data_IF_258860141437
#
_entry.id   IF_258860141437
#
_cell.length_a   1.000
_cell.length_b   1.000
_cell.length_c   1.000
_cell.angle_alpha   90.00
_cell.angle_beta   90.00
_cell.angle_gamma   90.00
#
_symmetry.space_group_name_H-M   'P 1'
#
loop_
_entity.id
_entity.type
_entity.pdbx_description
1 polymer ?
#
# COMPACT_ATOMS: atom_id res chain seq x y z
N UNK A 1 14.80 21.15 10.54
CA UNK A 1 13.38 20.23 10.33
C UNK A 1 13.70 19.30 9.27
N UNK A 2 12.98 18.33 9.66
CA UNK A 2 12.57 17.47 8.64
C UNK A 2 11.21 17.20 8.31
N UNK A 3 11.08 17.66 6.62
CA UNK A 3 9.53 17.32 6.21
C UNK A 3 8.86 16.25 6.73
N UNK A 4 7.64 15.77 7.46
CA UNK A 4 6.97 14.70 7.38
C UNK A 4 5.56 15.11 6.77
N UNK A 5 5.18 14.19 5.85
CA UNK A 5 3.85 14.30 4.98
C UNK A 5 2.77 12.99 5.33
N UNK A 6 1.71 13.29 5.97
CA UNK A 6 1.00 11.68 5.86
C UNK A 6 -0.35 11.31 5.00
N UNK A 7 -0.25 10.27 4.88
CA UNK A 7 -1.20 9.70 3.77
C UNK A 7 -1.47 8.33 4.12
N UNK A 8 -2.60 7.99 3.68
CA UNK A 8 -3.29 6.74 4.02
C UNK A 8 -3.95 6.58 2.65
N UNK A 9 -4.32 4.71 2.53
CA UNK A 9 -4.74 4.36 1.44
C UNK A 9 -6.06 3.20 1.84
N UNK A 10 -7.34 3.55 2.32
CA UNK A 10 -8.41 2.94 2.52
C UNK A 10 -8.38 2.55 3.88
N UNK A 11 -7.50 3.96 5.21
CA UNK A 11 -7.36 4.03 6.03
C UNK A 11 -6.04 3.34 7.10
N UNK A 12 -5.46 2.68 6.04
CA UNK A 12 -3.90 2.59 6.53
C UNK A 12 -3.02 3.76 6.47
N UNK A 13 -2.80 4.22 7.33
CA UNK A 13 -1.81 5.63 7.34
C UNK A 13 -0.49 5.07 7.70
N UNK A 14 0.31 6.45 6.65
CA UNK A 14 1.77 6.24 6.74
C UNK A 14 2.38 7.55 7.00
N UNK A 15 3.32 8.12 7.99
CA UNK A 15 4.32 9.24 7.32
C UNK A 15 5.13 8.73 6.23
N UNK A 16 5.36 10.29 5.79
CA UNK A 16 6.12 9.83 4.50
C UNK A 16 7.62 11.22 4.58
N UNK A 17 8.73 10.25 4.39
CA UNK A 17 9.77 10.83 4.93
C UNK A 17 10.86 11.31 3.50
N UNK A 18 11.19 12.43 2.76
CA UNK A 18 11.85 12.13 1.88
C UNK A 18 13.20 11.20 1.99
N UNK A 19 13.53 10.41 1.40
CA UNK A 19 14.94 9.89 1.44
C UNK A 19 16.56 10.21 1.89
N UNK A 20 15.96 11.42 1.16
CA UNK A 20 17.14 12.38 1.15
C UNK A 20 17.32 13.18 2.37
N UNK A 21 16.77 13.20 3.16
CA UNK A 21 16.12 14.00 4.91
C UNK A 21 17.58 12.84 4.99
N UNK A 22 18.28 14.34 6.00
CA UNK A 22 19.42 13.67 6.78
C UNK A 22 18.94 13.11 8.42
N UNK A 23 18.19 11.36 8.17
CA UNK A 23 17.57 11.11 9.46
C UNK A 23 18.64 10.00 10.02
N UNK A 24 19.35 10.31 11.06
CA UNK A 24 20.33 9.90 11.58
C UNK A 24 19.96 8.17 11.92
N UNK A 25 18.79 7.71 12.53
CA UNK A 25 18.28 6.60 12.94
C UNK A 25 17.14 6.50 12.47
N UNK A 26 16.19 5.89 10.97
CA UNK A 26 15.26 5.93 10.58
C UNK A 26 14.31 4.50 11.69
N UNK A 27 15.08 3.94 12.12
CA UNK A 27 14.40 2.97 12.98
C UNK A 27 13.89 3.58 13.92
N UNK A 28 14.43 4.09 14.90
CA UNK A 28 14.71 5.03 15.98
C UNK A 28 13.26 6.35 15.93
N UNK A 29 13.19 6.66 14.74
CA UNK A 29 12.31 7.83 14.14
C UNK A 29 10.82 6.65 13.88
N UNK A 30 10.67 5.81 13.06
CA UNK A 30 9.66 5.29 12.66
C UNK A 30 9.01 4.76 14.24
N UNK A 31 9.67 4.30 15.15
CA UNK A 31 9.02 3.91 16.37
C UNK A 31 8.24 5.00 16.76
N UNK A 32 9.62 6.56 17.17
CA UNK A 32 9.04 7.31 17.72
C UNK A 32 7.31 7.77 17.15
N UNK A 33 7.22 8.34 15.43
CA UNK A 33 6.69 8.61 15.07
C UNK A 33 5.16 7.88 15.22
N UNK A 34 5.43 6.75 14.73
CA UNK A 34 4.58 5.52 14.88
C UNK A 34 3.63 5.50 15.94
N UNK A 35 4.53 5.80 17.30
CA UNK A 35 3.69 5.70 18.69
C UNK A 35 1.89 6.28 18.64
N UNK A 36 1.20 5.30 19.10
CA UNK A 36 -0.60 6.01 19.11
C UNK A 36 -0.99 6.44 19.94
N UNK A 37 -0.11 6.75 21.28
CA UNK A 37 -0.24 7.41 22.32
C UNK A 37 0.51 8.82 21.94
N UNK A 38 1.54 8.43 22.34
CA UNK A 38 2.64 9.85 21.97
C UNK A 38 3.32 10.27 21.22
N UNK A 39 3.06 9.84 19.72
CA UNK A 39 3.24 9.81 18.50
C UNK A 39 3.23 11.19 17.47
N UNK A 40 3.61 11.61 16.25
CA UNK A 40 3.56 13.00 15.80
C UNK A 40 1.98 12.59 15.13
N UNK A 41 1.67 13.95 15.73
CA UNK A 41 -0.08 13.98 15.06
C UNK A 41 0.03 14.89 13.42
N UNK A 42 -0.49 14.30 12.72
CA UNK A 42 -1.06 15.13 11.84
C UNK A 42 -2.38 14.69 10.83
N UNK A 43 -3.30 15.66 10.57
CA UNK A 43 -5.07 15.27 10.18
C UNK A 43 -5.51 14.94 11.88
N UNK A 44 -6.33 14.01 11.84
CA UNK A 44 -7.42 13.63 13.05
C UNK A 44 -6.51 12.49 13.57
N UNK A 45 -5.11 11.96 13.31
CA UNK A 45 -5.12 10.83 14.24
C UNK A 45 -3.69 10.96 14.81
N UNK A 46 -3.21 10.79 15.92
CA UNK A 46 -1.63 10.24 16.65
C UNK A 46 -1.21 8.77 15.61
N UNK A 47 0.00 9.19 15.46
CA UNK A 47 0.74 8.10 15.21
C UNK A 47 0.46 7.27 13.50
N UNK A 48 0.94 6.39 13.22
CA UNK A 48 0.80 5.77 11.83
C UNK A 48 0.92 4.12 11.89
N UNK A 49 0.48 3.21 10.42
CA UNK A 49 1.18 2.39 10.49
C UNK A 49 2.20 2.01 10.48
N UNK A 50 2.70 2.85 10.21
CA UNK A 50 4.55 2.81 9.48
C UNK A 50 5.03 4.29 8.97
N UNK A 51 6.48 4.28 8.46
CA UNK A 51 7.06 5.21 8.27
C UNK A 51 7.37 5.00 6.64
N UNK A 52 7.28 5.54 5.53
CA UNK A 52 7.58 5.55 3.91
C UNK A 52 8.41 6.45 3.61
N UNK A 53 10.14 5.93 3.92
CA UNK A 53 10.94 6.74 3.41
C UNK A 53 11.05 6.37 1.54
N UNK A 54 11.15 7.60 0.93
CA UNK A 54 10.85 7.63 -0.18
C UNK A 54 11.56 8.15 -1.00
N UNK A 55 12.63 7.80 -2.39
CA UNK A 55 13.35 8.83 -3.09
C UNK A 55 12.86 8.36 -4.15
N UNK A 56 12.37 9.77 -4.68
CA UNK A 56 12.09 10.02 -6.25
C UNK A 56 13.38 10.27 -7.31
N UNK A 57 13.34 9.25 -8.20
CA UNK A 57 13.89 9.52 -9.25
C UNK A 57 13.37 9.64 -10.54
N UNK A 58 13.79 10.63 -11.17
CA UNK A 58 12.98 11.29 -12.29
C UNK A 58 13.45 11.58 -13.75
N UNK A 59 14.92 10.65 -13.77
CA UNK A 59 15.73 11.05 -14.58
C UNK A 59 15.58 9.41 -15.43
N UNK A 60 14.84 8.54 -15.62
CA UNK A 60 14.35 7.68 -15.94
C UNK A 60 12.95 7.91 -17.30
N UNK A 61 12.90 7.12 -18.02
CA UNK A 61 11.61 7.28 -19.21
C UNK A 61 10.61 7.46 -18.51
N UNK A 62 9.92 6.11 -17.60
CA UNK A 62 9.48 6.15 -16.54
C UNK A 62 9.65 6.90 -15.11
N UNK A 63 9.34 7.52 -14.17
CA UNK A 63 9.44 7.87 -12.98
C UNK A 63 9.76 6.84 -12.04
N UNK A 64 10.64 6.62 -11.29
CA UNK A 64 10.88 5.74 -10.49
C UNK A 64 10.60 6.49 -8.47
N UNK A 65 10.08 5.89 -7.57
CA UNK A 65 9.79 6.19 -6.53
C UNK A 65 10.33 5.06 -5.66
N UNK A 66 11.67 4.69 -5.16
CA UNK A 66 12.36 3.71 -4.26
C UNK A 66 11.50 3.74 -2.69
N UNK A 67 11.17 2.72 -2.55
CA UNK A 67 10.08 2.81 -1.15
C UNK A 67 11.21 1.90 -0.13
N UNK A 68 11.09 2.39 1.05
CA UNK A 68 11.82 1.84 2.24
C UNK A 68 10.06 1.66 3.75
N UNK A 69 10.02 1.16 3.23
CA UNK A 69 9.03 0.74 4.62
C UNK A 69 9.17 0.68 5.80
N UNK A 70 9.20 1.13 6.75
CA UNK A 70 9.58 0.79 8.09
C UNK A 70 8.04 0.73 9.05
N UNK A 71 7.75 -0.53 9.90
CA UNK A 71 6.67 -0.44 10.85
C UNK A 71 6.81 0.71 12.10
N UNK A 72 6.13 0.27 12.69
CA UNK A 72 6.21 0.78 14.14
C UNK A 72 6.99 0.22 14.87
N UNK A 73 7.19 -1.08 14.93
CA UNK A 73 8.35 -1.94 15.85
C UNK A 73 9.67 -1.70 15.20
N UNK A 74 9.71 -0.78 14.51
CA UNK A 74 11.16 -0.41 13.45
C UNK A 74 11.48 -1.80 12.54
N UNK A 75 10.76 -3.13 12.62
CA UNK A 75 11.18 -3.71 11.30
C UNK A 75 10.72 -3.28 10.07
N UNK A 76 11.19 -3.74 8.95
CA UNK A 76 10.62 -3.35 7.77
C UNK A 76 9.82 -4.46 6.97
N UNK A 77 8.89 -4.36 6.34
CA UNK A 77 8.25 -4.82 5.34
C UNK A 77 8.27 -5.12 4.00
N UNK A 78 8.55 -5.93 2.91
CA UNK A 78 9.27 -6.35 1.80
C UNK A 78 8.00 -5.45 1.04
N UNK A 79 7.30 -5.47 1.36
CA UNK A 79 5.44 -4.87 0.46
C UNK A 79 5.17 -4.88 1.11
N UNK A 80 3.47 -3.81 1.07
CA UNK A 80 3.02 -3.10 1.57
C UNK A 80 2.17 -2.59 0.23
N UNK A 81 1.19 -3.05 0.25
CA UNK A 81 -0.21 -2.19 -1.33
C UNK A 81 -0.65 -1.12 -1.05
N UNK A 82 -0.91 -0.78 0.33
CA UNK A 82 -1.76 0.89 0.93
C UNK A 82 -0.27 1.62 0.55
N UNK A 83 1.09 1.42 1.34
CA UNK A 83 1.77 1.76 1.78
C UNK A 83 3.15 2.35 0.13
N UNK A 84 2.83 0.92 -0.80
CA UNK A 84 3.06 1.01 -2.21
C UNK A 84 2.16 2.25 -3.18
N UNK A 85 0.68 2.27 -2.98
CA UNK A 85 -0.31 3.18 -3.71
C UNK A 85 0.21 4.85 -3.77
N UNK A 86 0.13 4.80 -1.42
CA UNK A 86 0.88 6.48 -1.04
C UNK A 86 2.05 6.64 -1.63
N UNK A 87 2.82 5.75 -1.72
CA UNK A 87 4.31 6.42 -2.44
C UNK A 87 3.99 6.11 -3.67
N UNK A 88 3.38 5.62 -4.76
CA UNK A 88 3.10 6.28 -6.08
C UNK A 88 2.43 7.84 -5.84
N UNK A 89 1.51 7.77 -5.30
CA UNK A 89 0.58 9.16 -5.20
C UNK A 89 1.69 10.12 -4.62
N UNK A 90 2.51 10.51 -3.98
CA UNK A 90 3.17 10.73 -3.32
C UNK A 90 4.28 11.57 -4.61
N UNK A 91 4.52 10.44 -5.21
CA UNK A 91 5.57 10.53 -6.51
C UNK A 91 4.74 11.66 -7.57
N UNK A 92 3.58 11.04 -7.88
CA UNK A 92 3.03 11.94 -8.97
C UNK A 92 2.74 12.73 -8.58
N UNK A 93 2.24 13.59 -7.11
CA UNK A 93 2.09 14.88 -6.79
C UNK A 93 3.24 15.88 -6.62
N UNK A 94 4.61 15.34 -6.76
CA UNK A 94 5.90 16.41 -6.62
C UNK A 94 6.12 16.08 -8.28
N UNK A 95 5.89 15.00 -9.10
CA UNK A 95 5.74 15.15 -10.61
C UNK A 95 4.86 16.34 -11.10
N UNK A 96 3.61 16.17 -11.43
CA UNK A 96 2.66 17.57 -11.23
C UNK A 96 3.36 18.80 -11.14
N UNK A 97 3.49 18.64 -9.84
CA UNK A 97 4.24 20.09 -9.33
C UNK A 97 5.50 20.92 -10.26
N UNK A 98 6.41 19.65 -10.14
CA UNK A 98 7.39 20.16 -11.08
C UNK A 98 6.79 20.48 -12.44
N UNK A 99 6.09 19.89 -13.47
CA UNK A 99 6.02 20.15 -14.90
C UNK A 99 4.97 21.64 -14.40
N UNK A 100 4.29 21.97 -13.66
CA UNK A 100 3.61 22.81 -13.37
C UNK A 100 4.38 24.24 -13.22
N UNK A 101 5.55 24.36 -12.23
CA UNK A 101 6.48 24.88 -12.59
C UNK A 101 7.17 25.12 -13.98
N UNK A 102 7.52 24.23 -14.69
CA UNK A 102 8.34 24.49 -15.59
C UNK A 102 7.35 25.18 -16.16
N UNK A 103 6.32 24.77 -16.77
CA UNK A 103 5.01 25.05 -17.39
C UNK A 103 5.04 27.16 -17.18
N UNK A 104 4.83 27.50 -16.06
CA UNK A 104 4.62 28.72 -15.31
C UNK A 104 5.58 29.15 -15.55
N UNK A 105 7.07 28.91 -15.63
CA UNK A 105 8.08 29.44 -15.94
C UNK A 105 8.47 30.13 -17.28
N UNK A 106 8.55 28.55 -18.42
CA UNK A 106 8.67 28.86 -20.17
C UNK A 106 7.34 30.10 -20.31
N UNK A 107 6.23 29.82 -19.59
CA UNK A 107 4.76 30.89 -19.91
C UNK A 107 5.52 32.43 -19.32
N UNK A 108 6.21 32.91 -18.51
CA UNK A 108 6.61 33.62 -17.83
C UNK A 108 7.60 34.12 -18.83
N UNK A 109 8.72 33.54 -19.18
CA UNK A 109 10.42 33.98 -20.27
C UNK A 109 9.42 34.00 -21.23
N UNK A 110 8.11 33.55 -21.85
CA UNK A 110 7.48 34.05 -23.61
C UNK A 110 7.03 35.18 -23.15
N UNK A 111 6.14 35.49 -22.09
CA UNK A 111 5.80 37.11 -22.03
C UNK A 111 6.69 38.05 -21.76
N UNK A 112 7.90 37.97 -21.26
CA UNK A 112 8.93 38.67 -21.24
C UNK A 112 9.69 38.92 -22.67
N UNK A 113 9.74 38.08 -23.53
CA UNK A 113 10.60 38.48 -25.19
C UNK A 113 9.39 39.14 -26.17
N UNK A 114 8.43 39.27 -26.13
CA UNK A 114 7.42 40.34 -26.53
C UNK A 114 6.80 39.57 -27.66
N UNK A 115 5.80 39.54 -28.18
CA UNK A 115 4.64 39.12 -29.34
C UNK A 115 6.06 39.13 -30.74
N UNK A 116 6.22 37.93 -31.01
CA UNK A 116 6.77 37.68 -32.40
C UNK A 116 5.38 36.56 -33.48
N UNK A 117 4.52 37.24 -33.66
CA UNK A 117 3.41 36.82 -34.57
C UNK A 117 3.62 35.68 -35.22
N UNK A 118 3.16 34.38 -35.25
CA UNK A 118 2.79 33.88 -36.24
C UNK A 118 1.47 32.51 -35.38
N UNK A 119 0.26 32.92 -36.14
CA UNK A 119 -0.94 32.36 -36.42
C UNK A 119 -1.01 30.86 -37.15
N UNK A 120 -0.59 29.81 -36.09
CA UNK A 120 -0.79 28.00 -36.85
C UNK A 120 -1.97 27.74 -36.18
N UNK A 121 -3.29 27.62 -36.21
CA UNK A 121 -3.96 26.97 -35.84
C UNK A 121 -3.64 25.09 -36.44
N UNK A 122 -3.52 24.19 -35.69
CA UNK A 122 -3.41 23.02 -36.00
C UNK A 122 -4.65 22.15 -35.36
N UNK A 123 -5.32 22.01 -36.29
CA UNK A 123 -6.43 20.86 -36.03
C UNK A 123 -6.00 19.60 -35.55
N UNK A 124 -5.91 19.00 -34.47
CA UNK A 124 -5.35 17.83 -33.84
C UNK A 124 -6.72 17.25 -33.93
N UNK A 125 -6.72 16.16 -34.29
CA UNK A 125 -8.31 14.66 -34.65
C UNK A 125 -7.81 14.16 -33.06
N UNK A 126 -9.52 14.72 -32.58
CA UNK A 126 -9.60 13.93 -31.42
C UNK A 126 -9.65 12.59 -31.58
N UNK A 127 -8.86 11.32 -30.60
CA UNK A 127 -8.39 10.14 -30.89
C UNK A 127 -8.64 9.86 -29.47
N UNK A 128 -9.51 9.04 -28.48
CA UNK A 128 -9.42 7.99 -27.68
C UNK A 128 -8.64 9.15 -26.39
N UNK A 129 -9.62 9.73 -25.65
CA UNK A 129 -9.59 10.67 -24.38
C UNK A 129 -9.47 10.07 -23.10
N UNK A 130 -9.09 8.58 -22.61
CA UNK A 130 -9.74 8.10 -21.67
C UNK A 130 -8.70 7.89 -20.63
N UNK A 131 -7.07 8.27 -21.12
CA UNK A 131 -6.35 8.34 -19.95
C UNK A 131 -5.01 9.20 -20.21
N UNK A 132 -4.92 10.54 -20.64
CA UNK A 132 -3.92 11.33 -20.96
C UNK A 132 -3.52 11.94 -19.60
N UNK A 133 -3.99 12.06 -18.28
CA UNK A 133 -3.60 12.97 -17.64
C UNK A 133 -3.30 11.89 -16.13
N UNK A 134 -3.31 10.60 -16.58
CA UNK A 134 -2.87 9.77 -15.74
C UNK A 134 -1.23 9.42 -15.32
N UNK A 135 -1.11 9.73 -14.50
CA UNK A 135 0.80 9.51 -14.19
C UNK A 135 1.08 7.79 -14.00
N UNK A 136 2.57 8.04 -14.40
CA UNK A 136 2.68 6.12 -14.20
C UNK A 136 3.96 6.49 -13.83
N UNK A 137 4.38 5.38 -12.78
CA UNK A 137 5.35 5.74 -12.11
C UNK A 137 5.74 4.41 -11.44
N UNK A 138 7.09 3.94 -11.44
CA UNK A 138 7.24 2.44 -11.20
C UNK A 138 7.84 2.63 -9.33
N UNK A 139 7.14 1.85 -8.50
CA UNK A 139 7.82 1.77 -7.44
C UNK A 139 8.64 0.53 -7.27
N UNK A 140 9.76 0.69 -6.86
CA UNK A 140 10.77 -0.05 -6.41
C UNK A 140 10.46 -0.63 -4.95
N UNK A 141 10.44 -1.70 -4.50
CA UNK A 141 10.12 -2.20 -3.30
C UNK A 141 11.25 -3.28 -2.78
N UNK A 142 11.36 -4.26 -2.08
CA UNK A 142 12.07 -4.82 -1.49
C UNK A 142 11.24 -6.85 -2.33
N UNK A 143 10.02 -6.44 -2.11
CA UNK A 143 9.35 -7.64 -2.69
C UNK A 143 9.93 -6.96 -4.59
N UNK A 144 10.30 -6.24 -5.27
CA UNK A 144 10.59 -6.06 -6.49
C UNK A 144 9.46 -4.59 -7.26
N UNK A 145 9.94 -4.49 -8.56
CA UNK A 145 9.27 -3.16 -8.66
C UNK A 145 7.85 -3.42 -9.13
N UNK A 146 7.17 -2.40 -9.63
CA UNK A 146 5.42 -2.73 -9.29
C UNK A 146 5.63 -1.53 -10.33
N UNK A 147 4.29 -1.59 -11.06
CA UNK A 147 4.12 -0.50 -11.96
C UNK A 147 3.18 0.36 -11.53
N UNK A 148 2.65 1.39 -11.24
CA UNK A 148 1.23 2.26 -10.48
C UNK A 148 1.21 3.10 -11.52
N UNK A 149 -0.37 3.44 -11.60
CA UNK A 149 -1.02 4.77 -12.49
C UNK A 149 -1.70 5.35 -11.37
N UNK A 150 -1.54 6.72 -11.30
CA UNK A 150 -2.38 7.69 -10.31
C UNK A 150 -3.03 8.90 -11.26
N UNK A 151 -4.40 8.28 -11.32
CA UNK A 151 -5.43 9.37 -11.87
C UNK A 151 -5.57 10.69 -10.98
N UNK A 152 -6.34 12.13 -11.66
CA UNK A 152 -6.31 13.18 -11.37
C UNK A 152 -7.15 13.15 -9.77
N UNK A 153 -7.32 12.23 -9.31
CA UNK A 153 -8.34 11.95 -8.20
C UNK A 153 -7.58 11.15 -6.88
N UNK A 154 -6.62 11.20 -7.13
CA UNK A 154 -5.23 10.17 -6.06
C UNK A 154 -5.68 8.71 -6.02
N UNK A 155 -6.53 8.29 -7.30
CA UNK A 155 -6.73 6.74 -7.14
C UNK A 155 -5.62 6.70 -7.90
N UNK A 156 -5.28 5.34 -6.94
CA UNK A 156 -3.92 4.41 -7.49
C UNK A 156 -4.57 2.80 -8.16
N UNK A 157 -3.65 2.39 -9.21
CA UNK A 157 -3.72 1.45 -9.76
C UNK A 157 -2.33 0.77 -10.08
N UNK A 158 -2.17 -0.04 -9.23
CA UNK A 158 -0.80 -1.03 -9.00
C UNK A 158 -0.98 -2.58 -8.98
N UNK A 159 0.25 -2.72 -9.99
CA UNK A 159 0.59 -4.10 -10.56
C UNK A 159 1.32 -5.11 -9.35
N UNK A 160 0.45 -5.96 -8.54
CA UNK A 160 0.81 -6.86 -7.25
C UNK A 160 1.33 -7.95 -7.76
N UNK A 161 1.55 -8.67 -9.30
CA UNK A 161 2.01 -9.87 -9.96
C UNK A 161 0.93 -10.78 -9.15
N UNK A 162 1.72 -12.64 -9.48
CA UNK A 162 1.18 -13.06 -9.67
C UNK A 162 0.95 -13.72 -7.79
N UNK A 163 -0.84 -13.93 -7.72
CA UNK A 163 -0.89 -15.15 -6.67
C UNK A 163 -0.18 -16.46 -6.34
N UNK A 164 0.47 -16.83 -5.15
CA UNK A 164 1.07 -18.07 -5.45
C UNK A 164 0.66 -18.81 -3.96
N UNK A 165 0.04 -20.30 -4.41
CA UNK A 165 -0.04 -21.18 -4.11
C UNK A 165 0.60 -22.31 -3.65
N UNK A 166 1.43 -22.62 -4.41
CA UNK A 166 2.89 -23.38 -3.96
C UNK A 166 3.48 -23.58 -2.37
N UNK A 167 3.52 -24.48 -2.11
CA UNK A 167 3.94 -24.94 -0.66
C UNK A 167 5.07 -23.92 -0.23
N UNK A 168 5.91 -24.01 -1.13
CA UNK A 168 7.60 -23.25 -0.96
C UNK A 168 7.46 -21.70 -1.18
N UNK A 169 6.20 -21.31 -2.66
CA UNK A 169 5.79 -19.62 -2.15
C UNK A 169 5.33 -18.97 -0.85
N UNK A 170 4.54 -20.08 -0.55
CA UNK A 170 3.79 -19.39 0.69
C UNK A 170 4.43 -19.47 2.12
N UNK A 171 5.67 -20.44 1.96
CA UNK A 171 6.15 -21.13 2.97
C UNK A 171 5.70 -21.57 4.16
N UNK A 172 4.74 -22.74 4.12
CA UNK A 172 4.00 -23.42 4.33
C UNK A 172 4.58 -24.95 4.96
N UNK A 173 4.69 -25.66 5.54
CA UNK A 173 4.96 -26.77 6.32
C UNK A 173 4.90 -27.97 5.83
N UNK A 174 4.55 -28.25 4.76
CA UNK A 174 3.64 -29.01 4.11
C UNK A 174 4.46 -29.16 2.50
N UNK A 175 4.70 -30.51 1.51
CA UNK A 175 4.69 -30.36 0.21
C UNK A 175 3.30 -30.49 -1.24
N UNK A 176 2.32 -30.00 -0.19
CA UNK A 176 1.50 -29.59 -1.00
C UNK A 176 0.57 -28.36 -0.75
N UNK A 177 -0.14 -27.95 -1.78
CA UNK A 177 -0.76 -26.64 -1.53
C UNK A 177 -1.83 -26.40 0.15
N UNK A 178 -1.91 -25.82 0.13
CA UNK A 178 -2.99 -25.74 1.70
C UNK A 178 -4.13 -25.04 1.16
N UNK A 179 -5.39 -26.06 1.05
CA UNK A 179 -6.32 -25.25 0.41
C UNK A 179 -7.95 -26.01 1.21
N UNK A 180 -8.73 -25.38 1.85
CA UNK A 180 -9.43 -25.33 2.38
C UNK A 180 -9.13 -26.56 4.27
N UNK A 181 -7.93 -26.36 4.77
CA UNK A 181 -7.54 -27.16 5.53
C UNK A 181 -7.82 -26.76 7.14
N UNK A 182 -8.21 -27.13 8.05
CA UNK A 182 -8.98 -26.29 9.28
C UNK A 182 -7.74 -26.54 10.41
N UNK A 183 -7.64 -25.05 10.49
CA UNK A 183 -6.52 -24.54 11.48
C UNK A 183 -6.26 -23.84 12.57
N UNK A 184 -6.48 -24.25 13.71
CA UNK A 184 -6.95 -23.16 15.02
C UNK A 184 -8.17 -22.62 14.50
N UNK A 185 -9.37 -23.33 14.49
CA UNK A 185 -10.60 -22.59 14.26
C UNK A 185 -11.33 -22.45 13.08
N UNK A 186 -10.35 -22.25 12.02
CA UNK A 186 -10.56 -21.26 10.77
C UNK A 186 -10.23 -22.91 9.90
N UNK A 187 -11.67 -22.86 8.50
CA UNK A 187 -10.82 -22.91 7.69
C UNK A 187 -10.23 -22.32 6.65
N UNK A 188 -9.03 -22.79 6.26
CA UNK A 188 -8.37 -21.46 5.67
C UNK A 188 -7.42 -22.44 4.44
N UNK A 189 -7.09 -21.54 3.20
CA UNK A 189 -6.59 -21.62 2.18
C UNK A 189 -5.08 -20.48 2.23
N UNK A 190 -4.20 -21.00 1.66
CA UNK A 190 -2.65 -20.13 1.76
C UNK A 190 -2.59 -19.80 0.81
N UNK A 191 -2.51 -18.57 0.67
CA UNK A 191 -1.40 -17.92 -0.56
C UNK A 191 -0.76 -16.65 -0.50
N UNK A 192 0.59 -16.64 -1.74
CA UNK A 192 1.52 -15.59 -1.42
C UNK A 192 0.96 -14.62 -2.31
N UNK A 193 0.58 -13.12 -1.76
CA UNK A 193 0.53 -12.30 -2.86
C UNK A 193 1.62 -11.11 -2.41
N UNK A 194 2.71 -11.69 -2.20
CA UNK A 194 4.12 -10.92 -1.84
C UNK A 194 4.69 -11.16 -0.30
N UNK A 195 3.82 -11.30 0.74
CA UNK A 195 3.36 -11.81 2.02
C UNK A 195 2.54 -12.87 2.12
N UNK A 196 2.86 -13.50 3.04
CA UNK A 196 2.29 -15.10 2.87
C UNK A 196 0.16 -14.87 3.50
N UNK A 197 -0.77 -15.24 3.26
CA UNK A 197 -1.77 -15.16 3.72
C UNK A 197 -2.60 -16.50 4.07
N UNK A 198 -3.50 -16.66 5.28
CA UNK A 198 -3.81 -18.07 5.49
C UNK A 198 -5.35 -17.10 5.29
N UNK A 199 -6.21 -17.24 4.43
CA UNK A 199 -7.84 -16.66 4.12
C UNK A 199 -8.50 -17.63 4.36
N UNK A 200 -9.58 -17.22 5.12
CA UNK A 200 -10.77 -18.25 5.66
C UNK A 200 -11.66 -17.10 4.88
N UNK A 201 -13.24 -18.30 4.44
CA UNK A 201 -13.86 -17.61 3.95
C UNK A 201 -14.95 -17.72 4.97
N UNK A 202 -15.99 -16.48 5.78
CA UNK A 202 -16.52 -17.16 6.81
C UNK A 202 -18.61 -16.39 6.78
N UNK A 203 -19.23 -16.90 6.77
CA UNK A 203 -20.77 -16.32 6.80
C UNK A 203 -20.95 -14.78 7.15
N UNK A 204 -20.05 -14.26 8.03
CA UNK A 204 -20.34 -12.55 8.57
C UNK A 204 -18.91 -12.42 9.03
N UNK A 205 -17.78 -11.82 8.25
CA UNK A 205 -16.63 -10.99 8.88
C UNK A 205 -16.93 -10.54 10.26
N UNK A 206 -18.30 -9.65 10.62
CA UNK A 206 -18.54 -9.19 11.87
C UNK A 206 -18.93 -9.83 12.74
N UNK A 207 -19.30 -11.36 12.50
CA UNK A 207 -19.59 -12.19 13.37
C UNK A 207 -17.96 -13.18 14.62
N UNK A 208 -16.94 -12.75 13.70
CA UNK A 208 -15.69 -13.23 14.22
C UNK A 208 -14.84 -12.23 15.02
N UNK A 209 -14.61 -12.71 15.91
CA UNK A 209 -13.56 -12.08 17.03
C UNK A 209 -12.43 -12.66 16.47
N UNK A 210 -11.96 -11.66 15.54
CA UNK A 210 -10.47 -11.79 14.64
C UNK A 210 -9.17 -12.14 15.41
N UNK A 211 -8.72 -11.13 16.52
CA UNK A 211 -8.25 -10.77 17.73
C UNK A 211 -8.02 -11.79 18.37
N UNK A 212 -9.21 -12.29 18.89
CA UNK A 212 -9.31 -14.06 19.68
C UNK A 212 -8.90 -15.06 18.82
N UNK A 213 -8.47 -15.26 17.70
CA UNK A 213 -8.73 -16.41 16.59
C UNK A 213 -7.52 -16.52 15.89
N UNK A 214 -7.23 -15.55 15.42
CA UNK A 214 -5.86 -15.34 14.43
C UNK A 214 -4.36 -15.46 15.39
N UNK A 215 -4.13 -15.04 15.89
CA UNK A 215 -2.84 -15.34 16.40
C UNK A 215 -2.42 -16.54 16.75
N UNK A 216 -3.88 -17.77 17.16
CA UNK A 216 -3.21 -19.41 17.41
C UNK A 216 -3.05 -19.46 15.87
N UNK A 217 -3.96 -18.92 14.50
CA UNK A 217 -3.85 -19.61 12.87
C UNK A 217 -2.49 -19.27 12.86
N UNK A 218 -2.02 -17.84 13.22
CA UNK A 218 -0.69 -17.25 12.38
C UNK A 218 0.06 -17.61 12.48
N UNK A 219 0.41 -18.25 14.46
CA UNK A 219 1.44 -19.14 14.55
C UNK A 219 1.16 -20.73 14.66
N UNK A 220 0.42 -20.92 13.48
CA UNK A 220 0.69 -22.55 13.53
C UNK A 220 1.52 -23.21 13.12
N UNK A 221 1.52 -24.29 13.41
CA UNK A 221 3.22 -25.14 13.12
C UNK A 221 3.06 -25.30 10.90
N UNK A 222 1.50 -25.05 10.66
CA UNK A 222 1.39 -24.74 9.34
C UNK A 222 2.55 -23.93 8.62
N UNK A 223 2.35 -22.59 9.20
CA UNK A 223 3.05 -21.56 8.97
C UNK A 223 4.26 -20.96 9.54
N UNK A 224 5.60 -22.10 9.69
CA UNK A 224 6.55 -21.47 9.94
C UNK A 224 7.40 -20.40 10.37
N UNK A 225 7.19 -19.09 9.40
CA UNK A 225 7.13 -18.09 9.46
C UNK A 225 5.78 -16.74 9.46
N UNK A 226 5.46 -17.60 9.80
CA UNK A 226 3.65 -17.19 10.21
C UNK A 226 3.36 -16.16 9.27
N UNK A 227 1.93 -16.36 9.06
CA UNK A 227 1.00 -15.58 7.97
C UNK A 227 0.37 -14.58 8.18
N UNK A 228 -0.42 -13.41 7.26
CA UNK A 228 -1.26 -12.51 7.61
C UNK A 228 -2.53 -13.33 7.97
N UNK A 229 -3.63 -13.66 8.39
CA UNK A 229 -5.32 -14.27 9.06
C UNK A 229 -6.02 -13.48 8.46
N UNK A 230 -6.33 -13.47 7.19
CA UNK A 230 -7.31 -12.57 6.40
C UNK A 230 -8.80 -13.49 6.57
N UNK A 231 -9.80 -12.87 7.21
CA UNK A 231 -10.99 -13.59 6.84
C UNK A 231 -12.02 -12.39 5.45
N UNK A 232 -12.93 -13.59 4.96
CA UNK A 232 -13.69 -12.39 4.08
C UNK A 232 -15.00 -13.68 4.19
N UNK A 233 -15.98 -12.30 4.27
CA UNK A 233 -17.62 -12.86 3.47
C UNK A 233 -18.73 -11.99 2.08
N UNK A 234 -18.92 -13.18 1.79
CA UNK A 234 -19.84 -12.52 0.14
C UNK A 234 -20.68 -11.38 1.00
N UNK A 235 -20.83 -10.77 0.04
CA UNK A 235 -21.27 -8.84 0.33
C UNK A 235 -22.67 -9.28 -0.77
N UNK A 236 -22.17 -9.18 -2.43
CA UNK A 236 -22.32 -9.25 -3.76
C UNK A 236 -22.10 -10.56 -4.52
N UNK A 237 -22.23 -10.59 -5.87
CA UNK A 237 -21.79 -11.60 -6.84
C UNK A 237 -20.27 -10.41 -7.10
N UNK A 238 -18.81 -11.04 -6.84
CA UNK A 238 -18.16 -10.73 -7.33
C UNK A 238 -17.24 -9.54 -6.52
N UNK A 239 -17.92 -9.38 -4.97
CA UNK A 239 -17.98 -8.93 -3.62
C UNK A 239 -18.16 -9.25 -2.45
N UNK A 240 -16.65 -8.66 -1.77
CA UNK A 240 -16.59 -9.91 -0.73
C UNK A 240 -16.15 -8.03 0.68
N UNK A 241 -16.74 -8.31 1.70
CA UNK A 241 -16.05 -7.84 3.02
C UNK A 241 -14.79 -8.59 3.79
N UNK A 242 -13.91 -8.11 4.01
CA UNK A 242 -12.70 -8.56 4.46
C UNK A 242 -12.30 -7.67 5.83
N UNK A 243 -11.34 -8.48 6.92
CA UNK A 243 -10.93 -8.15 8.11
C UNK A 243 -9.19 -8.84 7.91
N UNK A 244 -8.35 -8.36 8.10
CA UNK A 244 -7.41 -8.62 8.41
C UNK A 244 -6.46 -8.66 9.53
N UNK A 245 -6.05 -9.43 10.28
CA UNK A 245 -4.76 -9.38 11.40
C UNK A 245 -3.67 -9.72 10.34
N UNK A 246 -2.50 -8.43 10.66
CA UNK A 246 -1.47 -8.59 10.37
C UNK A 246 0.19 -9.01 10.91
N UNK A 247 0.77 -9.78 10.20
CA UNK A 247 2.03 -10.09 10.71
C UNK A 247 2.97 -8.92 10.85
N UNK A 248 3.15 -8.84 11.85
CA UNK A 248 3.98 -7.60 12.10
C UNK A 248 3.45 -6.43 12.95
N UNK A 249 2.16 -6.25 12.26
CA UNK A 249 1.79 -5.10 13.25
C UNK A 249 1.06 -5.76 14.97
N UNK A 250 0.53 -7.23 14.96
CA UNK A 250 0.36 -8.42 15.51
C UNK A 250 -1.23 -7.76 15.71
N UNK A 251 -1.99 -7.35 14.98
CA UNK A 251 -3.43 -6.93 15.34
C UNK A 251 -4.13 -6.90 13.93
N UNK A 252 -5.23 -6.49 13.94
CA UNK A 252 -6.25 -6.20 13.06
C UNK A 252 -5.97 -4.47 12.41
N UNK A 253 -5.64 -4.48 10.98
CA UNK A 253 -5.57 -3.20 10.35
C UNK A 253 -7.10 -2.91 9.62
N UNK A 254 -7.38 -1.62 9.41
CA UNK A 254 -8.48 -1.17 8.59
C UNK A 254 -8.61 -1.64 7.21
N UNK A 255 -7.16 -1.64 6.95
CA UNK A 255 -6.79 -2.03 5.43
C UNK A 255 -5.70 -3.15 4.90
N UNK A 256 -5.78 -4.26 4.11
CA UNK A 256 -4.58 -4.83 3.93
C UNK A 256 -4.90 -4.97 2.12
N UNK A 257 -3.84 -4.63 1.93
CA UNK A 257 -3.71 -4.44 0.15
C UNK A 257 -3.67 -5.89 -0.56
N UNK A 258 -3.26 -6.23 -0.12
CA UNK A 258 -2.06 -7.86 -0.13
C UNK A 258 -3.35 -8.56 0.08
N UNK A 259 -4.12 -8.13 1.48
CA UNK A 259 -5.17 -9.30 1.83
C UNK A 259 -6.43 -9.04 0.78
N UNK A 260 -6.58 -8.23 0.49
CA UNK A 260 -7.44 -8.08 -0.82
C UNK A 260 -7.19 -8.49 -2.06
N UNK A 261 -5.76 -8.82 -2.77
CA UNK A 261 -5.68 -9.68 -3.34
C UNK A 261 -6.11 -11.07 -3.31
N UNK A 262 -5.21 -11.19 -1.84
CA UNK A 262 -5.36 -12.75 -1.11
C UNK A 262 -6.64 -13.69 -1.20
N UNK A 263 -7.91 -12.61 -0.87
CA UNK A 263 -9.45 -12.64 -0.96
C UNK A 263 -9.76 -12.81 -2.29
N UNK A 264 -9.63 -11.97 -3.84
CA UNK A 264 -9.95 -12.67 -5.11
C UNK A 264 -9.36 -13.57 -5.38
N UNK A 265 -8.07 -13.73 -5.26
CA UNK A 265 -7.37 -14.83 -5.55
C UNK A 265 -8.25 -15.96 -5.02
N UNK A 266 -8.13 -16.10 -3.96
CA UNK A 266 -8.65 -17.85 -3.32
C UNK A 266 -10.42 -17.73 -3.25
N UNK A 267 -11.35 -16.72 -3.40
CA UNK A 267 -12.17 -16.84 -3.70
C UNK A 267 -12.72 -17.26 -5.42
N UNK A 268 -11.66 -17.06 -6.22
CA UNK A 268 -11.51 -17.35 -7.66
C UNK A 268 -11.17 -19.14 -8.04
N UNK A 269 -9.94 -19.75 -6.91
CA UNK A 269 -9.69 -20.94 -6.71
C UNK A 269 -10.65 -21.67 -5.87
N UNK A 270 -11.65 -21.40 -5.12
CA UNK A 270 -12.56 -22.29 -4.25
C UNK A 270 -13.93 -21.63 -5.36
N UNK A 271 -14.05 -21.46 -6.62
CA UNK A 271 -14.86 -20.99 -7.31
C UNK A 271 -16.18 -20.54 -6.89
N UNK A 272 -15.89 -19.31 -5.74
CA UNK A 272 -16.74 -18.39 -5.16
C UNK A 272 -17.12 -17.58 -6.31
N UNK A 273 -16.23 -17.35 -6.95
CA UNK A 273 -16.52 -16.12 -8.08
C UNK A 273 -16.12 -16.40 -9.15
N UNK A 274 -16.66 -16.15 -10.78
CA UNK A 274 -15.47 -16.41 -11.79
C UNK A 274 -15.46 -15.17 -12.23
N UNK A 275 -15.39 -13.88 -11.54
CA UNK A 275 -14.84 -12.56 -12.27
C UNK A 275 -13.76 -12.32 -12.05
N UNK A 276 -13.35 -11.52 -13.50
CA UNK A 276 -12.20 -11.33 -13.75
C UNK A 276 -11.99 -10.26 -12.49
N UNK A 277 -12.87 -9.17 -12.29
CA UNK A 277 -12.90 -8.15 -11.24
C UNK A 277 -13.53 -8.38 -10.31
N UNK A 278 -12.95 -8.03 -9.02
CA UNK A 278 -13.67 -8.62 -7.48
C UNK A 278 -13.22 -7.13 -6.79
N UNK A 279 -14.46 -6.90 -6.12
CA UNK A 279 -14.77 -5.15 -4.95
C UNK A 279 -14.21 -6.18 -3.56
N UNK A 280 -13.42 -5.53 -2.88
CA UNK A 280 -13.06 -6.54 -1.67
C UNK A 280 -13.34 -5.04 -0.62
N UNK A 281 -14.19 -5.41 0.75
CA UNK A 281 -14.86 -3.83 1.46
C UNK A 281 -13.41 -4.17 2.89
N UNK A 282 -12.18 -3.82 2.93
CA UNK A 282 -11.34 -3.77 4.69
C UNK A 282 -12.65 -2.46 5.05
N UNK A 283 -12.50 -2.69 6.54
CA UNK A 283 -13.01 -1.73 7.50
C UNK A 283 -13.04 -0.39 6.91
N UNK A 284 -11.39 0.03 6.36
CA UNK A 284 -10.99 1.28 5.89
C UNK A 284 -11.58 1.92 4.53
N UNK A 285 -12.47 0.64 3.71
CA UNK A 285 -13.06 1.44 2.21
C UNK A 285 -13.01 0.19 1.23
N UNK A 286 -13.31 0.48 -0.13
CA UNK A 286 -13.32 -0.52 -1.18
C UNK A 286 -12.02 -0.25 -1.87
N UNK A 287 -11.27 -1.48 -2.18
CA UNK A 287 -10.47 -1.99 -3.19
C UNK A 287 -11.26 -2.42 -4.06
N UNK A 288 -10.64 -2.46 -5.32
CA UNK A 288 -10.89 -3.26 -6.35
C UNK A 288 -9.27 -3.94 -6.78
N UNK A 289 -10.55 -5.22 -6.94
CA UNK A 289 -8.55 -6.32 -7.64
C UNK A 289 -9.24 -7.05 -9.13
N UNK A 290 -8.69 -6.67 -9.96
CA UNK A 290 -8.61 -7.73 -11.19
C UNK A 290 -7.11 -8.49 -11.50
N UNK A 291 -8.22 -9.63 -11.87
CA UNK A 291 -6.85 -11.46 -11.98
C UNK A 291 -7.21 -11.30 -13.32
N UNK A 292 -5.84 -11.36 -13.67
CA UNK A 292 -5.10 -11.56 -15.25
C UNK A 292 -4.46 -12.50 -15.44
N UNK A 293 -4.11 -12.86 -17.04
CA UNK A 293 -2.88 -13.51 -17.25
C UNK A 293 -1.50 -13.04 -16.21
N UNK A 294 -1.11 -11.96 -16.15
CA UNK A 294 -0.68 -10.92 -16.04
C UNK A 294 0.10 -11.08 -14.16
N UNK A 295 -0.92 -11.18 -13.66
CA UNK A 295 -1.27 -11.33 -12.10
C UNK A 295 -2.17 -10.45 -11.77
N UNK A 296 -2.41 -10.24 -10.94
CA UNK A 296 -3.14 -9.32 -9.78
C UNK A 296 -2.55 -7.60 -10.38
N UNK A 297 -3.70 -6.86 -10.26
CA UNK A 297 -3.77 -5.62 -10.18
C UNK A 297 -4.47 -4.96 -9.41
N UNK A 298 -4.18 -4.20 -8.53
CA UNK A 298 -4.81 -3.73 -7.17
C UNK A 298 -5.20 -1.96 -7.31
N UNK A 299 -6.49 -1.34 -7.28
CA UNK A 299 -6.39 -0.21 -7.53
C UNK A 299 -7.26 -0.10 -6.18
N UNK A 300 -7.23 1.29 -6.04
CA UNK A 300 -7.83 2.38 -4.50
C UNK A 300 -7.52 3.65 -4.24
N UNK A 301 -8.36 4.31 -3.63
CA UNK A 301 -8.00 5.64 -3.34
C UNK A 301 -7.26 5.69 -2.26
N UNK A 302 -6.44 6.87 -2.52
CA UNK A 302 -5.02 7.67 -1.32
C UNK A 302 -5.73 8.88 -0.96
N UNK A 303 -5.34 9.19 -0.11
CA UNK A 303 -5.62 10.59 0.51
C UNK A 303 -4.15 11.17 1.11
N UNK A 304 -4.13 12.52 1.14
CA UNK A 304 -3.05 13.29 1.54
C UNK A 304 -3.62 13.52 2.89
N UNK A 305 -3.28 13.46 3.86
CA UNK A 305 -3.70 14.33 5.10
C UNK A 305 -3.51 15.59 6.00
N UNK A 306 -2.06 15.78 5.71
CA UNK A 306 -1.52 16.97 5.88
C UNK A 306 0.16 16.77 5.88
N UNK A 307 1.09 18.32 6.32
CA UNK A 307 2.47 18.25 6.49
C UNK A 307 3.15 18.76 7.74
N UNK A 308 3.79 18.33 7.93
CA UNK A 308 4.31 18.67 9.31
C UNK A 308 6.04 18.95 9.33
N UNK A 309 6.57 19.17 10.73
CA UNK A 309 7.94 19.59 10.34
C UNK A 309 8.54 19.04 11.67
N UNK A 310 9.43 18.62 11.73
CA UNK A 310 9.67 17.72 12.78
C UNK A 310 11.46 17.99 13.37
N UNK A 311 11.78 18.43 14.17
CA UNK A 311 13.42 19.20 14.85
C UNK A 311 14.43 17.41 14.13
N UNK A 312 15.05 18.22 13.22
CA UNK A 312 16.80 17.23 13.13
C UNK A 312 17.58 16.74 14.79
N UNK A 313 17.29 15.62 14.99
CA UNK A 313 18.37 15.02 16.08
C UNK A 313 16.53 14.08 17.74
N UNK A 314 15.89 14.19 17.05
CA UNK A 314 14.73 13.65 18.29
C UNK A 314 15.16 12.20 18.35
N UNK A 315 16.19 11.85 18.88
CA UNK A 315 16.14 10.55 19.86
C UNK A 315 15.88 11.01 21.06
N UNK A 316 14.32 10.82 21.72
CA UNK A 316 14.37 11.06 23.55
C UNK A 316 16.05 9.96 23.84
N UNK A 317 16.98 10.38 24.30
CA UNK A 317 17.44 9.72 25.34
C UNK A 317 16.81 8.48 26.18
N UNK A 318 16.72 7.82 26.19
CA UNK A 318 16.02 7.01 26.84
C UNK A 318 17.05 7.16 28.48
N UNK A 319 16.55 8.01 29.40
CA UNK A 319 17.34 8.01 30.86
C UNK A 319 17.84 6.66 31.21
N UNK A 320 18.86 6.45 31.18
CA UNK A 320 19.29 5.90 32.43
C UNK A 320 19.29 6.21 33.66
N UNK A 321 17.90 5.37 34.46
CA UNK A 321 18.20 5.76 35.84
C UNK A 321 19.93 5.32 35.86
N UNK A 322 20.19 5.58 36.76
CA UNK A 322 21.32 5.15 37.46
C UNK A 322 20.35 4.85 38.69
N UNK A 323 20.42 3.43 39.60
CA UNK A 323 20.39 3.18 40.54
C UNK A 323 21.14 2.13 40.91
#
# INVERSE_FOLDING_TARGET
MIPVEKYHGTGNDFFVVDAAEPVADRRALAIELCDRDDGLSIGESVGADGVLFLALEDGYASPRVVMTLLQPDGSTAPMCGNGARCAAAWAARRLRRRDERERSSIASAARRSGPAGHDARGEGTAADSADEDATTVMVDTQAGTRRATVDDSDSVTIEMGAPRFAPASVPVARDEPLVEEPIEGLTVTAVNTDVPHAVAFVDDVAAVDLDAVAPAVRRADAFPRGANVTIASPRAEGAFDQRTYERGVEGETRSCGTGAVAVAAVARELGHTDAEAVTVWPPGGRLDVRLDERGAVLAGPTEHEGEAEIPIGTSRSAGIADD
#
